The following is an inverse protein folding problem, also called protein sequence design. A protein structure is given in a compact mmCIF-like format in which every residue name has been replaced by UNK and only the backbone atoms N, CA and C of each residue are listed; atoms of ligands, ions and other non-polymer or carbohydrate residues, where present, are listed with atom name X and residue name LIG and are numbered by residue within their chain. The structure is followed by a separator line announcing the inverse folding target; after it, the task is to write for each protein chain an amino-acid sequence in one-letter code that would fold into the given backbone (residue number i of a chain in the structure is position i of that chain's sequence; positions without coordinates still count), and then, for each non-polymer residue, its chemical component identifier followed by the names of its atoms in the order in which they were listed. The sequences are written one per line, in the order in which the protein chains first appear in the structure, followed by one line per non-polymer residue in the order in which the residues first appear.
data_IF_795367920944
#
_entry.id   IF_795367920944
#
_cell.length_a   1.000
_cell.length_b   1.000
_cell.length_c   1.000
_cell.angle_alpha   90.00
_cell.angle_beta   90.00
_cell.angle_gamma   90.00
#
_symmetry.space_group_name_H-M   'P 1'
#
loop_
_entity.id
_entity.type
_entity.pdbx_description
1 polymer ?
#
# COMPACT_ATOMS: atom_id res chain seq x y z
N UNK A 1 -22.67 12.08 -7.03
CA UNK A 1 -22.18 11.56 -8.06
C UNK A 1 -20.72 11.74 -7.75
N UNK A 2 -20.05 10.33 -7.17
CA UNK A 2 -18.51 10.87 -7.39
C UNK A 2 -17.84 11.25 -8.31
N UNK A 3 -16.99 11.97 -7.75
CA UNK A 3 -16.18 12.57 -9.51
C UNK A 3 -15.46 11.89 -9.32
N UNK A 4 -15.19 11.39 -11.32
CA UNK A 4 -13.96 10.61 -11.93
C UNK A 4 -12.95 10.47 -10.98
N UNK A 5 -12.03 11.68 -10.46
CA UNK A 5 -10.97 11.62 -9.33
C UNK A 5 -11.35 10.97 -8.31
N UNK A 6 -12.37 10.82 -7.97
CA UNK A 6 -12.21 10.33 -6.42
C UNK A 6 -12.62 8.65 -6.48
N UNK A 7 -13.50 8.38 -7.55
CA UNK A 7 -13.48 6.52 -8.08
C UNK A 7 -11.85 6.20 -8.61
N UNK A 8 -11.25 7.01 -9.14
CA UNK A 8 -9.37 6.71 -9.69
C UNK A 8 -8.70 6.71 -8.47
N UNK A 9 -9.40 7.33 -7.07
CA UNK A 9 -7.96 7.74 -6.28
C UNK A 9 -8.63 6.34 -5.34
N UNK A 10 -10.21 6.12 -5.70
CA UNK A 10 -10.50 4.49 -4.62
C UNK A 10 -9.70 3.52 -5.46
N UNK A 11 -9.57 3.54 -6.73
CA UNK A 11 -8.85 2.10 -7.01
C UNK A 11 -7.55 2.54 -7.02
N UNK A 12 -6.83 2.95 -6.88
CA UNK A 12 -5.57 3.38 -6.84
C UNK A 12 -5.31 3.24 -5.19
N UNK A 13 -6.04 3.52 -4.50
CA UNK A 13 -5.64 3.17 -2.96
C UNK A 13 -5.92 1.31 -2.64
N UNK A 14 -7.29 1.31 -3.04
CA UNK A 14 -7.38 -0.48 -3.12
C UNK A 14 -6.00 -1.42 -3.53
N UNK A 15 -5.39 -1.05 -4.70
CA UNK A 15 -4.19 -1.35 -4.83
C UNK A 15 -2.81 -1.24 -4.36
N UNK A 16 -2.68 -0.41 -3.71
CA UNK A 16 -1.64 -0.08 -2.91
C UNK A 16 -2.44 -0.97 -1.37
N UNK A 17 -2.88 -0.97 -1.25
CA UNK A 17 -3.77 -1.81 -0.10
C UNK A 17 -3.61 -3.72 0.08
N UNK A 18 -4.10 -3.75 -1.27
CA UNK A 18 -3.41 -5.13 -1.62
C UNK A 18 -2.06 -5.26 -1.90
N UNK A 19 -1.49 -4.25 -2.67
CA UNK A 19 -0.01 -4.66 -2.48
C UNK A 19 1.08 -4.29 -1.28
N UNK A 20 0.64 -3.67 -0.14
CA UNK A 20 0.98 -3.82 0.95
C UNK A 20 0.76 -5.26 2.09
N UNK A 21 -0.44 -5.32 1.62
CA UNK A 21 -0.57 -6.89 2.05
C UNK A 21 0.11 -7.83 1.49
N UNK A 22 0.47 -8.21 0.35
CA UNK A 22 1.49 -9.02 -0.33
C UNK A 22 2.92 -9.17 -0.06
N UNK A 23 3.16 -7.59 -0.25
CA UNK A 23 4.77 -7.34 1.04
C UNK A 23 4.96 -8.08 1.89
N UNK A 24 4.28 -7.77 2.84
CA UNK A 24 4.10 -8.50 4.57
C UNK A 24 3.95 -9.43 4.18
N UNK A 25 2.98 -10.50 3.58
CA UNK A 25 3.04 -12.39 3.54
C UNK A 25 4.25 -12.30 3.06
N UNK A 26 4.98 -11.99 1.74
CA UNK A 26 6.21 -12.70 1.27
C UNK A 26 7.45 -12.48 2.49
N UNK A 27 7.58 -11.43 2.29
CA UNK A 27 8.36 -11.23 3.87
C UNK A 27 8.15 -12.34 5.01
N UNK A 28 7.08 -12.88 5.51
CA UNK A 28 7.13 -13.32 6.32
C UNK A 28 7.21 -14.88 5.90
N UNK A 29 7.36 -15.05 4.80
CA UNK A 29 7.88 -16.60 3.92
C UNK A 29 9.58 -16.51 3.83
N UNK A 30 9.72 -15.71 3.39
CA UNK A 30 10.98 -15.43 3.26
C UNK A 30 12.09 -15.10 4.51
N UNK A 31 11.04 -14.46 5.60
CA UNK A 31 11.65 -14.73 6.78
C UNK A 31 12.04 -16.24 7.20
N UNK A 32 10.78 -16.90 7.05
CA UNK A 32 10.93 -18.40 7.36
C UNK A 32 12.12 -19.04 6.56
N UNK A 33 12.81 -18.87 5.43
CA UNK A 33 13.61 -19.10 4.57
C UNK A 33 15.22 -18.80 5.15
N UNK A 34 15.04 -17.88 6.25
CA UNK A 34 16.35 -17.36 6.90
C UNK A 34 17.41 -16.07 5.98
N UNK A 35 16.25 -15.26 4.73
CA UNK A 35 16.90 -14.07 4.03
C UNK A 35 16.46 -12.84 5.01
N UNK A 36 17.33 -12.67 5.48
CA UNK A 36 17.11 -10.95 6.31
C UNK A 36 16.96 -9.81 5.63
N UNK A 37 18.11 -9.74 4.53
CA UNK A 37 18.12 -8.86 3.27
C UNK A 37 16.42 -8.65 2.65
N UNK A 38 16.30 -9.66 2.44
CA UNK A 38 14.76 -9.65 1.23
C UNK A 38 13.66 -9.04 2.31
N UNK A 39 13.82 -10.27 3.90
CA UNK A 39 12.71 -9.63 4.38
C UNK A 39 12.74 -8.00 5.20
N UNK A 40 13.97 -7.66 5.46
CA UNK A 40 13.61 -5.73 5.39
C UNK A 40 13.48 -5.07 4.37
N UNK A 41 13.62 -5.85 3.04
CA UNK A 41 13.15 -4.62 1.89
C UNK A 41 12.23 -4.51 1.42
N UNK A 42 11.24 -6.21 1.79
CA UNK A 42 10.09 -5.96 1.81
C UNK A 42 9.09 -5.91 2.84
N UNK A 43 9.43 -5.52 4.45
CA UNK A 43 9.00 -5.18 5.30
C UNK A 43 9.03 -3.64 5.09
N UNK A 44 10.46 -2.61 4.14
CA UNK A 44 10.43 -1.36 3.83
C UNK A 44 9.05 -1.12 2.66
N UNK A 45 8.96 -1.94 1.98
CA UNK A 45 7.92 -1.91 0.24
C UNK A 45 6.80 -1.36 1.47
N UNK A 46 6.24 -2.51 1.95
CA UNK A 46 4.74 -2.57 3.00
C UNK A 46 4.85 -0.91 3.77
N UNK A 47 5.88 -0.57 4.27
CA UNK A 47 5.66 1.05 5.37
C UNK A 47 5.51 1.74 3.87
N UNK A 48 6.42 1.80 3.07
CA UNK A 48 6.32 3.01 2.34
C UNK A 48 4.84 2.87 1.30
N UNK A 49 4.15 1.62 1.11
CA UNK A 49 2.59 1.74 0.35
C UNK A 49 1.78 2.22 1.17
N UNK A 50 2.41 1.72 2.81
CA UNK A 50 0.80 2.53 3.90
C UNK A 50 1.05 3.65 4.15
N UNK A 51 2.53 4.29 3.96
CA UNK A 51 2.36 5.42 3.65
C UNK A 51 1.73 6.12 2.25
N UNK A 52 1.85 5.76 1.47
CA UNK A 52 1.52 6.08 0.36
C UNK A 52 0.06 5.88 0.27
N UNK A 53 -0.83 4.50 0.66
CA UNK A 53 -2.11 4.60 1.15
C UNK A 53 -2.46 5.83 1.91
N UNK A 54 -2.07 6.17 2.87
CA UNK A 54 -2.78 7.57 3.89
C UNK A 54 -2.76 8.35 2.84
N UNK A 55 -1.96 8.94 1.92
CA UNK A 55 -1.65 10.07 1.60
C UNK A 55 -2.58 10.14 0.22
N UNK A 56 -2.88 9.13 -0.43
CA UNK A 56 -4.12 9.16 -1.38
C UNK A 56 -5.40 9.60 -0.54
N UNK A 57 -5.64 8.53 0.52
CA UNK A 57 -6.90 8.86 1.33
C UNK A 57 -6.84 10.14 1.82
N UNK A 58 -5.43 11.13 2.10
CA UNK A 58 -5.79 12.21 2.17
C UNK A 58 -6.10 13.01 0.68
N UNK A 59 -5.76 12.54 -0.21
CA UNK A 59 -5.70 13.58 -1.92
C UNK A 59 -7.54 13.05 -1.77
N UNK A 60 -8.17 12.43 -1.30
CA UNK A 60 -9.56 11.71 -1.82
C UNK A 60 -10.06 12.43 -0.93
N UNK A 61 -9.77 12.89 0.17
CA UNK A 61 -10.77 13.51 1.01
C UNK A 61 -10.39 15.75 0.56
N UNK A 62 -9.73 15.68 0.10
CA UNK A 62 -9.27 17.44 -0.47
C UNK A 62 -10.30 17.28 -1.82
N UNK A 63 -10.46 16.70 -2.53
CA UNK A 63 -11.14 16.28 -3.79
C UNK A 63 -12.78 16.35 -3.50
N UNK A 64 -13.41 15.87 -2.12
CA UNK A 64 -14.41 15.58 -1.81
C UNK A 64 -15.01 16.88 -0.93
N UNK A 65 -14.47 17.54 -0.65
CA UNK A 65 -14.83 18.89 0.16
C UNK A 65 -14.84 19.86 -0.47
#
# INVERSE_FOLDING_TARGET
MASLPAAQLSAIAASVDDLAGRCAELAARVEADGDSEATTALYEAERSLLVAGRSLERARRSLGG
#
